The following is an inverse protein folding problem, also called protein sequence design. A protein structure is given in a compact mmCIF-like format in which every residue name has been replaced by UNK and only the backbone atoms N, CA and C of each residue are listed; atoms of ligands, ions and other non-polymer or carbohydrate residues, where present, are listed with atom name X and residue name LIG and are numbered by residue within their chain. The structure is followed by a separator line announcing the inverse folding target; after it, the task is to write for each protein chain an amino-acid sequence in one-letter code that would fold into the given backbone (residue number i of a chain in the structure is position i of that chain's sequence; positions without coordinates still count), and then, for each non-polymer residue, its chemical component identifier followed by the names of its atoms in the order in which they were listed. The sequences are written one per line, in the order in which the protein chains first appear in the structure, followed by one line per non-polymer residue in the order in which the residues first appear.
data_IF_246682942993
#
_entry.id   IF_246682942993
#
_cell.length_a   1.000
_cell.length_b   1.000
_cell.length_c   1.000
_cell.angle_alpha   90.00
_cell.angle_beta   90.00
_cell.angle_gamma   90.00
#
_symmetry.space_group_name_H-M   'P 1'
#
loop_
_entity.id
_entity.type
_entity.pdbx_description
1 polymer ?
#
# COMPACT_ATOMS: atom_id res chain seq x y z
N UNK A 1 -2.50 2.18 2.06
CA UNK A 1 -3.13 1.44 0.73
C UNK A 1 -3.76 2.27 -1.03
N UNK A 2 -2.40 3.05 -1.14
CA UNK A 2 -2.47 3.98 -1.94
C UNK A 2 -2.98 2.92 -3.95
N UNK A 3 -2.89 3.83 -4.50
CA UNK A 3 -3.10 3.75 -5.90
C UNK A 3 -4.15 3.62 -6.81
N UNK A 4 -4.37 3.06 -7.82
CA UNK A 4 -5.18 3.05 -8.63
C UNK A 4 -6.51 2.04 -8.76
N UNK A 5 -7.85 2.46 -8.48
CA UNK A 5 -9.32 1.37 -8.38
C UNK A 5 -9.31 0.69 -10.23
N UNK A 6 -10.47 0.18 -10.39
CA UNK A 6 -10.90 -0.64 -11.82
C UNK A 6 -11.72 -1.18 -11.37
N UNK A 7 -12.58 -1.99 -12.15
CA UNK A 7 -13.79 -2.79 -12.41
C UNK A 7 -13.61 -4.39 -12.10
N UNK A 8 -12.79 -5.05 -11.75
CA UNK A 8 -12.60 -6.47 -11.36
C UNK A 8 -13.32 -6.88 -10.13
N UNK A 9 -14.25 -7.71 -9.92
CA UNK A 9 -14.71 -8.09 -8.46
C UNK A 9 -13.66 -8.64 -7.02
N UNK A 10 -12.49 -8.63 -7.33
CA UNK A 10 -11.37 -9.09 -6.69
C UNK A 10 -10.82 -7.62 -6.11
N UNK A 11 -11.20 -7.26 -6.10
CA UNK A 11 -11.09 -5.41 -5.38
C UNK A 11 -11.89 -5.24 -4.33
N UNK A 12 -12.80 -6.12 -4.24
CA UNK A 12 -13.73 -5.66 -2.83
C UNK A 12 -12.59 -6.34 -1.47
N UNK A 13 -11.34 -7.15 -2.10
CA UNK A 13 -10.51 -7.59 -0.87
C UNK A 13 -9.49 -6.09 -0.09
N UNK A 14 -9.85 -4.80 -1.04
CA UNK A 14 -9.51 -3.51 -0.76
C UNK A 14 -10.22 -3.05 0.41
N UNK A 15 -11.61 -3.58 0.05
CA UNK A 15 -12.96 -2.89 1.05
C UNK A 15 -12.72 -3.48 2.10
N UNK A 16 -12.73 -5.07 2.08
CA UNK A 16 -12.60 -5.75 3.27
C UNK A 16 -11.49 -5.80 4.13
N UNK A 17 -10.36 -5.54 3.55
CA UNK A 17 -9.01 -5.13 4.46
C UNK A 17 -9.28 -3.73 5.05
N UNK A 18 -9.78 -2.76 4.64
CA UNK A 18 -10.27 -1.70 5.33
C UNK A 18 -11.23 -1.98 6.67
N UNK A 19 -12.33 -2.30 6.52
CA UNK A 19 -12.80 -3.11 7.59
C UNK A 19 -12.57 -3.93 8.73
N UNK A 20 -11.45 -4.62 8.22
CA UNK A 20 -10.87 -5.79 8.92
C UNK A 20 -9.84 -5.25 9.59
N UNK A 21 -8.95 -4.60 9.22
CA UNK A 21 -8.02 -4.16 9.81
C UNK A 21 -8.22 -3.30 11.47
N UNK A 22 -7.50 -3.77 12.51
CA UNK A 22 -7.32 -3.50 13.83
C UNK A 22 -7.96 -1.63 13.87
N UNK A 23 -8.82 -1.36 14.98
CA UNK A 23 -9.46 0.16 14.97
C UNK A 23 -8.24 1.20 15.33
N UNK A 24 -6.76 0.75 16.03
CA UNK A 24 -5.56 1.47 16.18
C UNK A 24 -4.54 1.66 15.04
N UNK A 25 -5.03 1.37 13.52
CA UNK A 25 -4.24 1.37 12.32
C UNK A 25 -4.87 2.62 12.14
N UNK A 26 -4.50 3.31 10.92
CA UNK A 26 -4.28 4.72 9.82
C UNK A 26 -3.97 3.71 8.57
N UNK A 27 -4.92 3.95 7.63
CA UNK A 27 -5.32 4.11 6.06
C UNK A 27 -4.69 4.98 5.83
N UNK A 28 -3.06 4.92 5.28
CA UNK A 28 -2.49 6.24 4.29
C UNK A 28 -3.06 6.03 3.36
N UNK A 29 -3.38 7.02 2.04
CA UNK A 29 -4.10 6.53 0.64
C UNK A 29 -3.57 7.89 -0.31
N UNK A 30 -3.54 7.63 -1.51
CA UNK A 30 -3.23 8.81 -2.57
C UNK A 30 -4.32 8.09 -4.14
N UNK A 31 -4.47 8.85 -4.69
CA UNK A 31 -5.09 7.87 -5.91
C UNK A 31 -6.48 7.67 -5.63
N UNK A 32 -7.40 6.93 -6.86
CA UNK A 32 -8.54 6.35 -7.17
C UNK A 32 -8.78 5.34 -5.87
N UNK A 33 -7.87 4.30 -5.87
CA UNK A 33 -8.04 3.46 -5.17
C UNK A 33 -8.81 3.91 -3.55
N UNK A 34 -8.86 5.19 -3.18
CA UNK A 34 -9.40 5.72 -2.16
C UNK A 34 -10.82 5.38 -2.22
N UNK A 35 -11.88 5.20 -3.37
CA UNK A 35 -12.95 4.79 -3.35
C UNK A 35 -13.50 3.71 -2.91
N UNK A 36 -12.53 2.27 -2.16
CA UNK A 36 -12.82 0.97 -2.06
C UNK A 36 -13.22 1.37 -0.40
N UNK A 37 -12.90 2.55 -0.11
CA UNK A 37 -13.37 2.83 1.72
C UNK A 37 -13.05 4.40 2.22
N UNK A 38 -12.89 5.25 1.19
CA UNK A 38 -12.97 6.55 1.40
C UNK A 38 -14.76 6.89 2.48
N UNK A 39 -15.53 5.99 2.41
CA UNK A 39 -17.09 6.45 2.26
C UNK A 39 -17.14 5.41 3.37
N UNK A 40 -16.32 4.78 4.35
CA UNK A 40 -16.61 3.81 5.22
C UNK A 40 -16.46 5.00 6.73
N UNK A 41 -17.60 4.20 7.49
CA UNK A 41 -17.43 4.75 8.89
C UNK A 41 -16.42 4.85 10.11
N UNK A 42 -15.14 4.42 9.53
CA UNK A 42 -13.64 3.94 10.12
C UNK A 42 -13.67 4.77 11.31
N UNK A 43 -13.70 5.78 11.99
CA UNK A 43 -13.90 6.69 12.62
C UNK A 43 -12.46 7.71 12.81
N UNK A 44 -11.87 7.81 14.41
CA UNK A 44 -10.84 8.70 14.39
C UNK A 44 -9.60 7.62 14.98
N UNK A 45 -8.77 7.89 15.38
CA UNK A 45 -7.64 7.94 16.60
C UNK A 45 -7.20 8.83 17.36
N UNK A 46 -7.57 9.67 18.46
CA UNK A 46 -7.22 10.88 18.96
C UNK A 46 -7.55 11.46 18.42
N UNK A 47 -8.72 12.01 17.29
CA UNK A 47 -8.29 13.41 16.40
C UNK A 47 -7.86 12.87 15.29
N UNK A 48 -7.18 11.90 15.17
CA UNK A 48 -6.30 11.67 13.08
C UNK A 48 -7.88 10.76 12.57
N UNK A 49 -7.95 11.04 11.88
CA UNK A 49 -9.45 10.16 11.03
C UNK A 49 -8.11 8.76 10.48
N UNK A 50 -9.07 7.87 10.83
CA UNK A 50 -8.46 6.27 10.28
C UNK A 50 -8.03 6.40 8.67
N UNK A 51 -8.51 7.34 7.63
CA UNK A 51 -8.02 6.93 6.59
C UNK A 51 -8.21 8.63 6.39
N UNK A 52 -6.26 8.69 5.88
CA UNK A 52 -6.08 9.66 5.54
C UNK A 52 -5.77 10.04 3.94
N UNK A 53 -6.13 10.89 3.46
CA UNK A 53 -6.09 11.51 1.66
C UNK A 53 -5.10 12.23 1.49
N UNK A 54 -3.91 11.93 1.05
CA UNK A 54 -2.89 12.83 0.59
C UNK A 54 -3.67 13.20 -0.89
N UNK A 55 -4.41 12.87 -1.85
CA UNK A 55 -4.69 13.73 -2.86
C UNK A 55 -4.19 12.61 -4.06
N UNK A 56 -4.10 12.74 -5.19
CA UNK A 56 -4.59 12.27 -6.04
C UNK A 56 -3.17 11.01 -6.42
N UNK A 57 -3.18 10.29 -7.36
CA UNK A 57 -1.89 9.72 -7.43
C UNK A 57 -0.50 9.50 -7.54
N UNK A 58 -0.46 11.08 -8.01
CA UNK A 58 0.88 12.13 -7.49
C UNK A 58 1.13 12.42 -6.64
N UNK A 59 0.02 12.46 -5.98
CA UNK A 59 0.44 13.04 -4.12
C UNK A 59 1.36 11.87 -3.46
N UNK A 60 0.87 10.27 -4.10
CA UNK A 60 1.74 9.21 -3.18
C UNK A 60 3.35 9.57 -2.89
N UNK A 61 3.55 11.28 -3.93
CA UNK A 61 4.80 11.65 -3.20
C UNK A 61 4.64 11.81 -1.84
N UNK A 62 4.05 12.83 -1.51
CA UNK A 62 3.51 12.79 0.01
C UNK A 62 3.95 11.79 0.96
N UNK A 63 2.93 10.50 0.68
CA UNK A 63 2.96 9.54 1.63
C UNK A 63 4.65 9.17 1.27
N UNK A 64 5.16 9.42 0.56
CA UNK A 64 6.95 8.87 0.26
C UNK A 64 7.79 9.82 1.48
N UNK A 65 7.37 11.18 1.30
CA UNK A 65 8.15 12.45 2.08
C UNK A 65 7.71 11.83 3.76
N UNK A 66 6.82 11.79 4.23
CA UNK A 66 5.58 11.19 5.31
C UNK A 66 6.53 10.15 5.57
N UNK A 67 6.49 9.14 5.20
CA UNK A 67 7.87 8.26 5.45
C UNK A 67 9.05 8.50 5.85
N UNK A 68 9.70 9.23 4.93
CA UNK A 68 11.07 9.19 4.94
C UNK A 68 11.30 10.30 6.34
N UNK A 69 10.03 11.13 6.66
CA UNK A 69 10.43 12.04 7.87
C UNK A 69 9.80 11.17 8.91
N UNK A 70 9.18 10.17 9.20
CA UNK A 70 9.12 9.24 10.04
C UNK A 70 10.28 8.48 10.40
N UNK A 71 10.91 8.01 9.28
CA UNK A 71 12.59 7.29 9.36
C UNK A 71 13.28 8.34 10.13
N UNK A 72 13.04 9.77 9.68
CA UNK A 72 14.37 10.48 10.70
C UNK A 72 13.80 10.43 11.93
N UNK A 73 12.66 10.76 12.32
CA UNK A 73 12.13 10.99 13.57
C UNK A 73 12.31 9.88 14.63
N UNK A 74 12.42 8.61 13.86
CA UNK A 74 12.62 7.63 14.96
C UNK A 74 13.88 7.46 14.62
N UNK A 75 14.98 7.83 13.98
CA UNK A 75 16.36 7.41 13.82
C UNK A 75 15.97 5.90 13.26
N UNK A 76 15.50 5.76 12.35
CA UNK A 76 15.43 4.35 11.61
C UNK A 76 16.92 3.91 10.70
N UNK A 77 17.65 3.34 10.20
CA UNK A 77 19.01 3.52 9.19
C UNK A 77 17.99 2.92 8.08
N UNK A 78 16.87 1.81 8.06
CA UNK A 78 16.09 1.52 6.98
C UNK A 78 14.41 2.20 7.01
N UNK A 79 13.95 2.17 5.76
CA UNK A 79 12.79 2.75 5.96
C UNK A 79 11.53 2.09 6.09
N UNK A 80 11.90 0.77 5.90
CA UNK A 80 11.31 -0.81 5.75
C UNK A 80 11.17 -1.53 7.48
N UNK A 81 12.36 -0.36 8.41
CA UNK A 81 11.64 -0.78 9.74
C UNK A 81 10.54 0.15 10.16
N UNK A 82 10.04 0.93 9.45
CA UNK A 82 8.91 1.63 9.47
C UNK A 82 7.84 0.88 10.47
N UNK A 83 6.88 0.81 11.41
CA UNK A 83 5.43 0.17 11.30
C UNK A 83 4.13 0.80 10.05
N UNK A 84 4.88 0.80 9.08
CA UNK A 84 4.31 0.90 7.33
C UNK A 84 4.14 0.12 6.36
N UNK A 85 2.91 -0.69 6.19
CA UNK A 85 2.70 -2.16 5.37
C UNK A 85 2.77 -1.37 4.10
N UNK A 86 2.91 -1.35 2.94
CA UNK A 86 2.02 -1.21 2.03
C UNK A 86 1.64 -2.28 1.23
N UNK A 87 0.25 -2.22 0.85
CA UNK A 87 -1.12 -2.87 0.31
C UNK A 87 -1.29 -2.09 -0.83
N UNK A 88 -1.06 -2.20 -2.50
CA UNK A 88 -1.13 -1.27 -3.04
C UNK A 88 -2.29 -1.83 -4.42
N UNK A 89 -3.02 -0.84 -4.62
CA UNK A 89 -4.26 -1.60 -5.69
C UNK A 89 -3.43 -0.57 -6.85
N UNK A 90 -3.28 -1.32 -8.22
CA UNK A 90 -2.69 -0.95 -9.58
C UNK A 90 -3.79 -0.69 -10.71
N UNK A 91 -3.78 -0.06 -11.65
CA UNK A 91 -4.57 -0.52 -13.38
C UNK A 91 -4.29 0.24 -13.90
N UNK A 92 -3.05 1.35 -13.91
CA UNK A 92 -2.69 1.95 -15.10
C UNK A 92 -1.08 2.18 -15.19
N UNK A 93 -0.67 3.12 -16.11
CA UNK A 93 0.95 3.34 -16.17
C UNK A 93 1.32 3.86 -15.33
N UNK A 94 0.61 5.30 -14.17
CA UNK A 94 1.18 5.83 -13.33
C UNK A 94 1.10 5.65 -12.20
N UNK A 95 0.48 4.19 -12.10
CA UNK A 95 0.56 2.89 -10.75
C UNK A 95 1.85 2.98 -10.58
N UNK A 96 2.35 2.09 -12.04
CA UNK A 96 3.35 1.35 -12.07
C UNK A 96 4.80 2.67 -11.96
N UNK A 97 4.79 3.69 -12.34
CA UNK A 97 5.87 4.98 -12.33
C UNK A 97 6.21 5.16 -10.69
N UNK A 98 4.56 5.37 -10.09
CA UNK A 98 4.82 4.72 -8.17
C UNK A 98 5.55 3.72 -7.61
N UNK A 99 4.99 3.23 -8.94
CA UNK A 99 6.01 1.02 -7.89
C UNK A 99 6.82 1.32 -7.89
N UNK A 100 7.50 2.31 -9.23
CA UNK A 100 9.11 1.85 -9.42
C UNK A 100 9.98 3.11 -8.68
N UNK A 101 9.28 4.00 -8.21
CA UNK A 101 10.00 5.22 -7.68
C UNK A 101 9.86 4.65 -5.99
N UNK A 102 8.95 3.51 -5.58
CA UNK A 102 8.95 2.95 -4.48
C UNK A 102 10.10 2.23 -4.25
N UNK A 103 10.06 1.65 -4.97
CA UNK A 103 11.26 0.68 -5.03
C UNK A 103 12.99 1.09 -5.30
N UNK A 104 13.05 2.42 -6.15
CA UNK A 104 13.92 3.18 -6.26
C UNK A 104 14.51 3.37 -5.00
N UNK A 105 13.18 4.21 -4.10
CA UNK A 105 13.17 4.72 -2.53
C UNK A 105 13.92 3.50 -1.88
N UNK A 106 13.96 2.36 -2.08
CA UNK A 106 14.68 1.07 -1.28
C UNK A 106 13.29 0.25 -0.05
N UNK A 107 11.92 1.21 -1.12
CA UNK A 107 10.71 0.08 0.19
C UNK A 107 11.08 -1.92 -0.43
N UNK A 108 10.43 -2.26 0.52
CA UNK A 108 10.22 -3.61 0.10
C UNK A 108 8.93 -4.40 0.61
N UNK A 109 8.55 -5.50 0.15
CA UNK A 109 7.64 -6.03 0.51
C UNK A 109 6.26 -5.76 0.23
N UNK A 110 6.36 -4.58 -0.80
CA UNK A 110 4.45 -4.23 -1.31
C UNK A 110 4.46 -5.70 -1.80
N UNK A 111 2.98 -5.38 -1.04
CA UNK A 111 1.49 -6.43 -1.45
C UNK A 111 0.97 -5.44 -3.15
N UNK A 112 1.01 -5.98 -4.24
CA UNK A 112 0.69 -4.85 -5.38
C UNK A 112 -0.48 -6.08 -5.78
N UNK A 113 -1.60 -5.25 -6.35
CA UNK A 113 -2.98 -6.25 -6.21
C UNK A 113 -4.01 -5.40 -7.43
N UNK A 114 -5.14 -5.84 -7.83
CA UNK A 114 -5.71 -7.26 -7.21
C UNK A 114 -4.83 -8.47 -8.16
N UNK A 115 -4.40 -8.19 -9.19
CA UNK A 115 -3.10 -9.32 -9.95
C UNK A 115 -1.74 -8.40 -10.09
N UNK A 116 -0.68 -9.47 -10.19
CA UNK A 116 0.29 -8.97 -10.92
C UNK A 116 0.33 -8.02 -12.13
N UNK A 117 1.21 -7.38 -12.78
CA UNK A 117 0.91 -6.51 -13.85
C UNK A 117 1.43 -8.26 -15.22
N UNK A 118 0.43 -8.20 -16.40
CA UNK A 118 0.35 -9.07 -17.27
C UNK A 118 2.41 -8.86 -17.61
N UNK A 119 3.12 -8.25 -18.12
CA UNK A 119 4.07 -7.51 -18.63
C UNK A 119 5.20 -7.80 -18.27
N UNK A 120 4.76 -8.34 -16.87
CA UNK A 120 6.39 -9.28 -15.90
C UNK A 120 6.23 -10.81 -16.59
N UNK A 121 7.44 -10.93 -16.79
CA UNK A 121 7.62 -12.04 -17.35
C UNK A 121 8.01 -12.70 -16.27
N UNK A 122 8.18 -14.37 -16.15
CA UNK A 122 8.54 -14.91 -15.48
C UNK A 122 10.26 -14.81 -14.53
N UNK A 123 10.98 -14.63 -15.57
CA UNK A 123 12.34 -13.90 -15.16
C UNK A 123 12.30 -12.50 -14.49
N UNK A 124 11.34 -11.54 -15.10
CA UNK A 124 11.50 -10.46 -14.38
C UNK A 124 11.07 -10.29 -13.08
N UNK A 125 9.98 -11.20 -12.81
CA UNK A 125 8.81 -11.47 -11.79
C UNK A 125 9.68 -11.88 -10.68
N UNK A 126 10.48 -13.17 -11.04
CA UNK A 126 11.81 -13.05 -10.39
C UNK A 126 12.40 -12.61 -9.65
N UNK A 127 12.83 -11.81 -10.59
CA UNK A 127 13.90 -10.65 -10.22
C UNK A 127 13.38 -9.58 -9.03
N UNK A 128 12.29 -9.08 -9.12
CA UNK A 128 11.71 -8.24 -8.36
C UNK A 128 11.41 -9.02 -7.22
N UNK A 129 10.92 -10.21 -7.36
CA UNK A 129 10.21 -10.97 -5.73
C UNK A 129 12.10 -10.97 -4.72
N UNK A 130 12.81 -11.70 -5.23
CA UNK A 130 14.24 -11.37 -4.92
C UNK A 130 14.39 -10.11 -4.14
N UNK A 131 14.44 -9.22 -4.94
CA UNK A 131 15.36 -7.80 -4.82
C UNK A 131 14.71 -7.30 -4.03
N UNK A 132 13.11 -6.98 -4.22
CA UNK A 132 12.03 -5.79 -3.54
C UNK A 132 10.96 -6.73 -2.50
N UNK A 133 10.92 -8.18 -2.30
CA UNK A 133 10.17 -9.01 -2.07
C UNK A 133 8.84 -8.38 -2.68
N UNK A 134 8.39 -8.40 -3.51
CA UNK A 134 7.27 -7.97 -4.27
C UNK A 134 6.12 -8.89 -3.94
N UNK A 135 4.56 -8.89 -3.80
CA UNK A 135 3.90 -9.86 -3.48
C UNK A 135 2.71 -10.01 -3.98
N UNK A 136 1.68 -10.72 -4.52
CA UNK A 136 0.39 -10.84 -4.91
C UNK A 136 -0.31 -10.63 -3.46
N UNK A 137 -1.26 -9.60 -4.03
CA UNK A 137 -2.79 -9.59 -2.80
C UNK A 137 -3.08 -10.87 -2.52
N UNK A 138 -3.60 -11.88 -1.27
CA UNK A 138 -3.79 -12.82 -0.73
C UNK A 138 -5.32 -13.12 -0.53
N UNK A 139 -5.26 -13.65 0.73
CA UNK A 139 -6.62 -13.59 1.33
C UNK A 139 -6.72 -12.76 2.85
N UNK A 140 -7.71 -11.56 2.54
CA UNK A 140 -7.81 -10.04 3.16
C UNK A 140 -7.60 -10.79 4.80
N UNK A 141 -7.88 -11.53 5.49
CA UNK A 141 -7.59 -12.11 7.18
C UNK A 141 -5.75 -12.57 7.12
N UNK A 142 -5.73 -13.41 5.81
CA UNK A 142 -4.06 -13.50 6.26
C UNK A 142 -3.27 -12.19 5.87
N UNK A 143 -3.47 -11.79 5.04
CA UNK A 143 -2.72 -10.42 4.82
C UNK A 143 -3.14 -9.25 5.49
N UNK A 144 -4.30 -9.39 6.26
CA UNK A 144 -4.13 -8.48 7.64
C UNK A 144 -3.27 -9.13 8.43
N UNK A 145 -3.42 -9.94 8.72
CA UNK A 145 -2.37 -10.61 10.01
C UNK A 145 -0.40 -10.70 9.73
N UNK A 146 -0.48 -10.68 8.59
CA UNK A 146 0.83 -10.36 7.94
C UNK A 146 1.54 -8.74 8.08
N UNK A 147 0.43 -8.16 7.76
CA UNK A 147 0.68 -6.51 7.56
C UNK A 147 0.87 -6.27 9.62
N UNK A 148 0.42 -6.55 9.94
CA UNK A 148 0.08 -6.51 11.87
C UNK A 148 1.26 -6.94 12.23
N UNK A 149 1.68 -8.31 11.62
CA UNK A 149 3.27 -8.36 11.98
C UNK A 149 4.23 -8.19 11.54
N UNK A 150 3.81 -7.02 10.38
CA UNK A 150 5.35 -6.23 9.77
C UNK A 150 6.36 -7.51 8.62
N UNK A 151 5.11 -7.97 7.87
CA UNK A 151 5.66 -9.28 7.32
C UNK A 151 5.22 -9.07 5.73
#
# INVERSE_FOLDING_TARGET
MGGCDGRQPGRSYFTEVAENLPKDTVILTAGCAKYRYNKLQLGDIGGIPRVLDAGQCNDSYSLAVVALKLKEVFGLKDINELPISFDIAWYEQKAVAVLLALLFLGVKGIRLGPTLPAFLSPGVAKVLVEKFNIKATGEVKADVDAMMAGK
#
